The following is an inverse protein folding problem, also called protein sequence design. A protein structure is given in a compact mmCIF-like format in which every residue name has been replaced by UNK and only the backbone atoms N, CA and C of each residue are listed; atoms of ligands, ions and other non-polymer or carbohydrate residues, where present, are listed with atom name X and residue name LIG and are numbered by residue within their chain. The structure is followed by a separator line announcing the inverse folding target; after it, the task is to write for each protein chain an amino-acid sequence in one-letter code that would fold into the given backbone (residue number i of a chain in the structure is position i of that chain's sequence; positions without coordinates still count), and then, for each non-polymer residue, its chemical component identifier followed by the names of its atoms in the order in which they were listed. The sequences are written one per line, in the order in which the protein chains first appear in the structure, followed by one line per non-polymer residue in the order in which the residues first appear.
data_IF_301896290231
#
_entry.id   IF_301896290231
#
_cell.length_a   1.000
_cell.length_b   1.000
_cell.length_c   1.000
_cell.angle_alpha   90.00
_cell.angle_beta   90.00
_cell.angle_gamma   90.00
#
_symmetry.space_group_name_H-M   'P 1'
#
loop_
_entity.id
_entity.type
_entity.pdbx_description
1 polymer ?
#
# COMPACT_ATOMS: atom_id res chain seq x y z
N UNK A 1 31.15 -18.53 -11.22
CA UNK A 1 30.12 -17.43 -9.92
C UNK A 1 29.01 -17.34 -10.97
N UNK A 2 28.83 -17.04 -12.39
CA UNK A 2 27.71 -16.29 -13.32
C UNK A 2 26.46 -17.39 -12.99
N UNK A 3 26.71 -18.88 -13.44
CA UNK A 3 25.66 -20.19 -13.66
C UNK A 3 25.13 -19.57 -12.16
N UNK A 4 25.64 -19.54 -10.94
CA UNK A 4 25.06 -19.35 -9.78
C UNK A 4 23.92 -18.55 -9.47
N UNK A 5 24.28 -17.55 -10.07
CA UNK A 5 23.21 -16.46 -10.28
C UNK A 5 22.39 -16.28 -11.54
N UNK A 6 22.03 -16.84 -12.82
CA UNK A 6 21.33 -17.67 -13.33
C UNK A 6 20.08 -18.58 -12.63
N UNK A 7 20.84 -19.88 -11.92
CA UNK A 7 19.71 -20.46 -11.67
C UNK A 7 18.86 -19.64 -10.40
N UNK A 8 19.56 -18.94 -9.34
CA UNK A 8 19.06 -17.78 -8.34
C UNK A 8 17.73 -17.17 -8.80
N UNK A 9 18.22 -16.25 -10.16
CA UNK A 9 17.18 -15.79 -10.96
C UNK A 9 15.72 -16.71 -11.16
N UNK A 10 16.33 -17.83 -11.65
CA UNK A 10 15.44 -18.38 -12.46
C UNK A 10 14.40 -19.39 -11.25
N UNK A 11 15.36 -19.70 -10.06
CA UNK A 11 14.16 -20.17 -8.64
C UNK A 11 13.41 -18.76 -8.59
N UNK A 12 14.06 -17.43 -8.49
CA UNK A 12 13.19 -16.28 -7.59
C UNK A 12 12.36 -15.91 -8.75
N UNK A 13 12.02 -15.93 -10.30
CA UNK A 13 10.77 -15.59 -10.97
C UNK A 13 10.19 -17.00 -11.22
N UNK A 14 10.63 -18.27 -10.92
CA UNK A 14 9.95 -19.43 -10.63
C UNK A 14 8.55 -19.19 -9.63
N UNK A 15 9.56 -18.60 -8.37
CA UNK A 15 8.72 -18.52 -6.68
C UNK A 15 7.65 -17.08 -7.48
N UNK A 16 8.21 -16.48 -7.54
CA UNK A 16 7.02 -14.61 -8.37
C UNK A 16 5.47 -15.40 -9.24
N UNK A 17 5.83 -16.27 -10.08
CA UNK A 17 4.99 -16.63 -10.92
C UNK A 17 3.48 -17.67 -10.54
N UNK A 18 4.51 -18.03 -8.90
CA UNK A 18 3.37 -19.34 -8.06
C UNK A 18 3.10 -18.40 -7.41
N UNK A 19 3.48 -17.33 -6.79
CA UNK A 19 3.24 -16.35 -5.69
C UNK A 19 2.34 -15.60 -6.03
N UNK A 20 2.08 -15.31 -7.11
CA UNK A 20 1.45 -14.07 -7.83
C UNK A 20 -0.08 -14.34 -7.81
N UNK A 21 -0.35 -15.67 -8.19
CA UNK A 21 -1.93 -15.87 -8.34
C UNK A 21 -2.62 -15.66 -6.83
N UNK A 22 -1.68 -16.32 -5.53
CA UNK A 22 -2.16 -16.66 -4.52
C UNK A 22 -2.08 -14.94 -4.15
N UNK A 23 -1.13 -14.20 -4.18
CA UNK A 23 -1.63 -13.13 -3.88
C UNK A 23 -2.76 -12.55 -4.36
N UNK A 24 -3.15 -12.74 -5.83
CA UNK A 24 -4.59 -11.76 -6.16
C UNK A 24 -5.36 -12.94 -5.68
N UNK A 25 -5.76 -13.94 -5.57
CA UNK A 25 -6.48 -14.48 -4.42
C UNK A 25 -6.95 -13.81 -3.12
N UNK A 26 -5.97 -13.72 -2.31
CA UNK A 26 -6.27 -12.94 -1.48
C UNK A 26 -6.49 -11.49 -1.35
N UNK A 27 -5.74 -10.96 -2.08
CA UNK A 27 -6.47 -9.69 -2.56
C UNK A 27 -8.02 -9.74 -2.80
N UNK A 28 -8.20 -10.44 -3.61
CA UNK A 28 -9.75 -10.48 -4.28
C UNK A 28 -10.24 -11.12 -3.25
N UNK A 29 -10.14 -12.12 -2.23
CA UNK A 29 -11.13 -12.45 -1.15
C UNK A 29 -11.26 -11.57 0.04
N UNK A 30 -10.06 -10.72 0.14
CA UNK A 30 -10.01 -10.15 1.35
C UNK A 30 -10.61 -8.84 1.32
N UNK A 31 -10.16 -8.39 -0.18
CA UNK A 31 -10.34 -6.95 -0.40
C UNK A 31 -9.24 -5.92 0.14
N UNK A 32 -8.48 -5.95 1.03
CA UNK A 32 -7.15 -5.38 1.63
C UNK A 32 -6.39 -6.04 2.26
N UNK A 33 -5.01 -6.20 2.05
CA UNK A 33 -4.03 -6.74 2.66
C UNK A 33 -3.01 -5.58 3.19
N UNK A 34 -3.27 -5.03 4.75
CA UNK A 34 -2.54 -4.66 5.64
C UNK A 34 -1.65 -5.42 6.20
N UNK A 35 -0.11 -5.06 6.08
CA UNK A 35 1.20 -5.15 6.34
C UNK A 35 1.29 -4.37 7.80
N UNK A 36 2.02 -4.25 8.84
CA UNK A 36 2.10 -3.45 9.72
C UNK A 36 1.42 -2.53 10.89
N UNK A 37 1.71 -1.83 11.49
CA UNK A 37 1.06 -1.03 12.57
C UNK A 37 0.15 0.04 11.80
N UNK A 38 -1.38 -0.21 11.74
CA UNK A 38 -2.38 0.56 11.34
C UNK A 38 -2.18 1.81 11.36
N UNK A 39 -1.80 2.26 12.58
CA UNK A 39 -1.90 3.86 13.17
C UNK A 39 -0.74 4.14 12.87
N UNK A 40 0.74 3.84 12.81
CA UNK A 40 1.94 4.47 12.22
C UNK A 40 2.97 3.96 11.16
N UNK A 41 2.73 3.17 10.99
CA UNK A 41 3.62 2.37 9.87
C UNK A 41 3.57 1.32 9.42
N UNK A 42 2.59 1.27 8.42
CA UNK A 42 1.72 0.31 7.28
C UNK A 42 2.10 0.42 5.98
N UNK A 43 1.90 -0.72 5.25
CA UNK A 43 2.01 -0.77 4.07
C UNK A 43 0.27 -1.50 3.77
N UNK A 44 -0.75 -0.85 3.76
CA UNK A 44 -2.25 -1.03 2.52
C UNK A 44 -2.25 -1.42 1.49
N UNK A 45 -2.58 -2.93 1.19
CA UNK A 45 -2.94 -2.88 -0.56
C UNK A 45 -4.21 -2.81 -0.14
N UNK A 46 -5.22 -2.57 -1.27
CA UNK A 46 -6.63 -2.51 -1.41
C UNK A 46 -7.30 -2.97 -2.91
N UNK A 47 -8.21 -3.69 -2.92
CA UNK A 47 -8.75 -3.80 -4.34
C UNK A 47 -9.72 -2.33 -4.28
N UNK A 48 -9.56 -1.82 -5.76
CA UNK A 48 -10.66 -0.88 -5.67
C UNK A 48 -11.67 -1.31 -6.59
N UNK A 49 -13.01 -1.31 -6.48
CA UNK A 49 -13.81 -2.09 -7.34
C UNK A 49 -15.46 -1.27 -7.63
N UNK A 50 -15.00 -0.10 -8.30
CA UNK A 50 -16.05 0.63 -8.04
C UNK A 50 -17.29 0.52 -9.74
N UNK A 51 -18.03 0.84 -9.57
CA UNK A 51 -18.88 0.44 -10.96
C UNK A 51 -18.04 1.01 -12.00
N UNK A 52 -17.47 2.00 -12.17
CA UNK A 52 -16.97 2.65 -13.36
C UNK A 52 -15.42 2.29 -13.34
N UNK A 53 -14.92 1.96 -12.31
CA UNK A 53 -13.62 1.76 -12.45
C UNK A 53 -12.96 0.58 -11.31
N UNK A 54 -11.98 -0.29 -12.05
CA UNK A 54 -11.38 -1.22 -11.47
C UNK A 54 -9.97 -1.22 -10.90
N UNK A 55 -9.35 -1.39 -9.83
CA UNK A 55 -7.95 -0.94 -9.75
C UNK A 55 -7.24 -1.54 -8.87
N UNK A 56 -5.87 -1.40 -8.19
CA UNK A 56 -5.10 -1.09 -6.92
C UNK A 56 -4.98 -0.16 -6.19
N UNK A 57 -5.51 0.12 -5.17
CA UNK A 57 -5.03 0.76 -4.01
C UNK A 57 -3.51 0.53 -3.51
N UNK A 58 -2.55 1.08 -3.49
CA UNK A 58 -1.33 0.84 -2.80
C UNK A 58 -1.43 2.15 -1.90
N UNK A 59 -1.56 1.79 -0.14
CA UNK A 59 -1.06 2.99 0.66
C UNK A 59 -0.30 2.66 1.59
N UNK A 60 0.67 3.37 1.31
CA UNK A 60 1.99 3.49 2.36
C UNK A 60 2.18 4.50 3.40
N UNK A 61 1.84 4.40 5.09
CA UNK A 61 2.23 5.17 6.21
C UNK A 61 3.72 4.95 6.66
N UNK A 62 4.44 6.26 7.15
CA UNK A 62 5.64 6.41 7.71
C UNK A 62 5.29 7.38 8.83
N UNK A 63 5.83 7.44 9.91
CA UNK A 63 6.48 8.30 10.97
C UNK A 63 7.46 9.58 10.56
N UNK A 64 6.65 10.68 10.71
CA UNK A 64 7.60 11.61 10.63
C UNK A 64 8.78 11.72 11.80
N UNK A 65 10.11 12.03 10.84
CA UNK A 65 10.93 11.90 12.43
C UNK A 65 11.25 13.66 12.93
N UNK A 66 10.62 14.27 12.49
CA UNK A 66 10.11 15.45 13.22
C UNK A 66 9.23 15.51 14.64
N UNK A 67 7.92 14.88 14.04
CA UNK A 67 7.05 14.90 14.95
C UNK A 67 6.45 13.54 14.92
N UNK A 68 6.74 12.50 16.26
CA UNK A 68 6.70 11.00 16.01
C UNK A 68 5.19 10.90 16.44
N UNK A 69 4.39 12.10 16.42
CA UNK A 69 2.63 11.92 16.64
C UNK A 69 2.17 12.24 15.25
N UNK A 70 2.78 12.31 14.24
CA UNK A 70 2.54 12.69 13.14
C UNK A 70 3.32 11.32 11.69
N UNK A 71 2.08 10.76 11.01
CA UNK A 71 2.57 9.84 10.27
C UNK A 71 2.36 10.80 8.40
N UNK A 72 2.99 10.68 7.91
CA UNK A 72 2.91 10.51 6.40
C UNK A 72 2.23 9.29 5.53
N UNK A 73 1.30 9.61 5.02
CA UNK A 73 0.64 8.60 4.10
C UNK A 73 0.34 9.06 2.57
N UNK A 74 1.19 8.12 1.68
CA UNK A 74 0.94 8.38 0.39
C UNK A 74 0.27 7.18 0.18
N UNK A 75 -0.71 7.19 -0.89
CA UNK A 75 -1.59 6.38 -1.84
C UNK A 75 -1.76 6.32 -2.83
N UNK A 76 -1.58 5.73 -3.86
CA UNK A 76 -1.44 5.31 -5.65
C UNK A 76 -2.38 4.43 -5.97
N UNK A 77 -2.71 4.96 -6.57
CA UNK A 77 -3.83 4.30 -7.81
C UNK A 77 -3.53 3.45 -8.68
N UNK A 78 -3.93 2.44 -9.04
CA UNK A 78 -3.34 1.55 -10.63
C UNK A 78 -4.11 1.20 -10.97
N UNK A 79 -5.12 1.86 -11.73
CA UNK A 79 -6.52 0.72 -12.43
C UNK A 79 -6.12 0.26 -13.82
N UNK A 80 -6.55 -0.54 -13.83
CA UNK A 80 -6.46 -1.37 -15.56
C UNK A 80 -7.96 -0.96 -15.83
N UNK A 81 -8.86 -0.84 -15.77
CA UNK A 81 -9.93 -0.50 -16.36
C UNK A 81 -10.53 0.48 -15.75
N UNK A 82 -11.77 1.35 -16.31
CA UNK A 82 -12.16 2.86 -16.20
C UNK A 82 -11.44 3.93 -16.90
N UNK A 83 -11.85 5.33 -16.46
CA UNK A 83 -11.72 6.41 -16.69
C UNK A 83 -10.56 6.57 -15.72
N UNK A 84 -9.97 5.95 -14.78
CA UNK A 84 -9.09 6.24 -13.74
C UNK A 84 -7.97 6.53 -14.34
N UNK A 85 -6.79 7.86 -14.14
CA UNK A 85 -5.80 8.26 -14.34
C UNK A 85 -4.89 8.12 -12.78
N UNK A 86 -3.42 7.37 -13.18
CA UNK A 86 -2.16 7.45 -12.06
C UNK A 86 -2.82 8.26 -10.93
N UNK A 87 -3.01 8.25 -9.94
CA UNK A 87 -3.28 9.21 -8.98
C UNK A 87 -2.60 8.55 -7.71
N UNK A 88 -1.14 9.31 -7.82
CA UNK A 88 -0.76 9.64 -6.34
C UNK A 88 -1.16 10.83 -5.48
N UNK A 89 -1.71 10.55 -4.01
CA UNK A 89 -1.69 11.29 -3.58
C UNK A 89 -0.91 11.23 -2.17
N UNK A 90 -0.52 12.18 -1.33
CA UNK A 90 0.25 12.13 0.05
C UNK A 90 -0.77 12.87 1.02
N UNK A 91 -0.68 12.64 2.34
CA UNK A 91 -1.64 13.14 2.96
C UNK A 91 -1.02 13.18 4.42
N UNK A 92 -1.16 13.94 5.52
CA UNK A 92 -0.42 13.29 6.77
C UNK A 92 -1.57 14.02 7.63
N UNK A 93 -1.65 12.92 8.83
CA UNK A 93 -2.27 12.22 9.94
C UNK A 93 -1.41 12.88 11.24
N UNK A 94 -1.66 13.57 11.67
CA UNK A 94 -1.28 13.46 13.00
C UNK A 94 -2.74 13.14 13.71
N UNK A 95 -2.01 12.55 15.16
CA UNK A 95 -2.91 12.25 15.94
C UNK A 95 -2.44 12.65 17.37
N UNK A 96 -3.57 13.64 18.02
CA UNK A 96 -3.28 13.81 19.68
C UNK A 96 -3.86 12.90 20.08
N UNK A 97 -2.35 12.57 21.06
CA UNK A 97 -2.96 12.19 22.29
C UNK A 97 -3.87 12.40 23.20
N UNK A 98 -5.11 12.54 22.73
CA UNK A 98 -5.86 12.46 24.22
C UNK A 98 -7.56 11.99 23.73
N UNK A 99 -8.35 11.35 24.87
CA UNK A 99 -9.07 10.47 24.79
C UNK A 99 -10.25 10.54 23.78
N UNK A 100 -10.03 11.14 22.69
CA UNK A 100 -11.31 10.96 21.56
C UNK A 100 -10.64 11.40 19.74
N UNK A 101 -10.47 10.07 19.79
CA UNK A 101 -9.45 9.79 18.48
C UNK A 101 -9.94 10.81 17.26
N UNK A 102 -9.25 12.34 17.21
CA UNK A 102 -10.10 13.17 15.59
C UNK A 102 -8.69 12.76 15.01
N UNK A 103 -8.80 12.55 14.26
CA UNK A 103 -7.87 12.04 13.01
C UNK A 103 -7.85 13.68 12.45
N UNK A 104 -6.89 14.74 12.60
CA UNK A 104 -6.53 16.09 11.85
C UNK A 104 -5.98 15.76 10.60
N UNK A 105 -6.04 15.68 9.44
CA UNK A 105 -5.70 15.60 8.09
C UNK A 105 -4.92 16.65 7.75
N UNK A 106 -3.60 17.12 7.86
CA UNK A 106 -3.12 18.13 7.53
C UNK A 106 -1.82 18.19 5.95
N UNK A 107 -1.87 18.96 5.36
CA UNK A 107 -0.78 19.03 4.59
C UNK A 107 0.33 19.49 4.89
N UNK A 108 1.25 17.72 4.58
CA UNK A 108 2.70 17.63 5.09
C UNK A 108 3.49 18.97 3.97
N UNK A 109 3.83 20.11 4.98
CA UNK A 109 4.79 20.98 4.49
C UNK A 109 5.93 21.15 5.43
#
# INVERSE_FOLDING_TARGET
MWRRLIYLGVIFLWLLVICFPVASFALATRGEISFGDRVHSGLRIFLVQEDDAQGIGIEWSRRLRVNPQCSKTGVRYLFWEGRGSDFSTEYCLCYKQEENGSEVTSICQ
#
